data_IF_923227160738
#
_entry.id   IF_923227160738
#
_cell.length_a   1.000
_cell.length_b   1.000
_cell.length_c   1.000
_cell.angle_alpha   90.00
_cell.angle_beta   90.00
_cell.angle_gamma   90.00
#
_symmetry.space_group_name_H-M   'P 1'
#
loop_
_entity.id
_entity.type
_entity.pdbx_description
1 polymer ?
#
# COMPACT_ATOMS: atom_id res chain seq x y z
N UNK A 1 -66.91 -1.60 1.36
CA UNK A 1 -66.85 -1.03 0.25
C UNK A 1 -66.66 0.29 -0.42
N UNK A 2 -66.34 0.37 -1.68
CA UNK A 2 -65.76 1.56 -2.74
C UNK A 2 -66.19 3.26 -1.89
N UNK A 3 -65.36 3.73 -2.35
CA UNK A 3 -64.30 4.97 -2.99
C UNK A 3 -65.21 5.89 -2.83
N UNK A 4 -64.81 7.60 -3.25
CA UNK A 4 -63.94 7.48 -4.59
C UNK A 4 -63.22 9.01 -3.65
N UNK A 5 -61.72 9.69 -4.82
CA UNK A 5 -61.76 10.60 -4.90
C UNK A 5 -62.58 12.02 -4.75
N UNK A 6 -62.64 13.29 -5.22
CA UNK A 6 -60.81 13.86 -5.17
C UNK A 6 -61.05 15.10 -4.26
N UNK A 7 -60.55 16.13 -4.59
CA UNK A 7 -60.18 17.21 -5.56
C UNK A 7 -59.21 17.79 -5.20
N UNK A 8 -58.48 18.72 -6.79
CA UNK A 8 -56.83 19.50 -6.55
C UNK A 8 -57.69 21.11 -6.13
N UNK A 9 -56.56 21.30 -5.53
CA UNK A 9 -56.10 23.30 -5.94
C UNK A 9 -55.03 23.79 -5.93
N UNK A 10 -54.11 24.28 -6.71
CA UNK A 10 -53.05 24.92 -7.52
C UNK A 10 -53.30 25.98 -7.47
N UNK A 11 -52.49 27.22 -7.03
CA UNK A 11 -51.95 28.64 -7.25
C UNK A 11 -50.68 28.98 -7.66
N UNK A 12 -51.01 30.03 -9.18
CA UNK A 12 -49.38 30.30 -9.49
C UNK A 12 -49.35 31.66 -9.24
N UNK A 13 -48.52 32.78 -9.08
CA UNK A 13 -47.58 33.56 -8.37
C UNK A 13 -46.42 33.97 -8.40
N UNK A 14 -45.58 34.98 -8.59
CA UNK A 14 -45.48 36.39 -8.96
C UNK A 14 -44.26 36.83 -8.60
N UNK A 15 -43.34 37.69 -10.17
CA UNK A 15 -43.13 38.31 -10.55
C UNK A 15 -42.00 39.08 -11.23
N UNK A 16 -40.79 38.60 -11.34
CA UNK A 16 -39.96 39.41 -12.26
C UNK A 16 -39.22 40.92 -11.85
N UNK A 17 -38.12 40.72 -11.59
CA UNK A 17 -36.90 42.04 -11.99
C UNK A 17 -35.43 41.90 -11.46
N UNK A 18 -34.62 42.27 -12.21
CA UNK A 18 -33.89 42.70 -12.88
C UNK A 18 -32.94 43.98 -12.58
N UNK A 19 -31.79 43.96 -12.34
CA UNK A 19 -30.78 44.97 -12.44
C UNK A 19 -29.53 43.98 -12.58
N UNK A 20 -28.04 44.89 -12.97
CA UNK A 20 -27.20 45.39 -13.83
C UNK A 20 -26.25 46.09 -13.88
N UNK A 21 -25.17 45.12 -14.65
CA UNK A 21 -23.70 45.82 -14.58
C UNK A 21 -23.09 46.35 -13.46
N UNK A 22 -22.10 45.77 -13.51
CA UNK A 22 -20.75 46.19 -12.57
C UNK A 22 -19.25 46.21 -12.32
N UNK A 23 -18.90 46.13 -13.51
CA UNK A 23 -17.52 46.14 -13.92
C UNK A 23 -16.84 47.21 -13.78
N UNK A 24 -15.12 47.40 -12.97
CA UNK A 24 -14.33 47.90 -12.93
C UNK A 24 -13.34 47.45 -12.53
N UNK A 25 -11.95 47.25 -13.52
CA UNK A 25 -10.64 47.59 -13.49
C UNK A 25 -9.53 46.41 -12.48
N UNK A 26 -8.81 46.21 -12.39
CA UNK A 26 -7.87 45.69 -11.38
C UNK A 26 -6.92 46.79 -11.45
N UNK A 27 -6.34 46.40 -9.73
CA UNK A 27 -5.20 47.16 -9.32
C UNK A 27 -3.95 47.06 -10.11
N UNK A 28 -2.55 48.11 -9.88
CA UNK A 28 -1.62 48.04 -10.80
C UNK A 28 -0.47 46.70 -10.24
N UNK A 29 -0.15 45.57 -10.62
CA UNK A 29 0.92 45.44 -10.18
C UNK A 29 2.16 46.48 -10.18
N UNK A 30 3.10 46.10 -9.38
CA UNK A 30 3.75 47.61 -9.62
C UNK A 30 5.53 46.56 -9.58
N UNK A 31 6.22 46.26 -10.68
CA UNK A 31 6.84 45.07 -10.55
C UNK A 31 8.30 46.53 -10.13
N UNK A 32 9.51 46.20 -9.37
CA UNK A 32 11.00 47.23 -8.87
C UNK A 32 11.63 46.15 -9.33
N UNK A 33 12.43 46.34 -10.59
CA UNK A 33 13.42 45.60 -10.61
C UNK A 33 15.14 46.81 -10.08
N UNK A 34 15.48 46.29 -9.67
CA UNK A 34 16.72 46.54 -9.06
C UNK A 34 17.48 45.38 -10.05
N UNK A 35 18.94 46.24 -10.96
CA UNK A 35 19.86 45.95 -11.92
C UNK A 35 21.21 46.30 -11.72
N UNK A 36 21.95 45.75 -12.01
CA UNK A 36 23.50 46.01 -11.79
C UNK A 36 24.33 45.24 -10.73
N UNK A 37 25.57 44.82 -11.11
CA UNK A 37 26.45 44.75 -10.22
C UNK A 37 26.75 42.87 -11.09
N UNK A 38 28.00 43.13 -11.89
CA UNK A 38 28.26 41.88 -12.56
C UNK A 38 29.74 42.30 -13.09
N UNK A 39 30.66 41.40 -12.71
CA UNK A 39 31.85 41.17 -13.31
C UNK A 39 33.29 42.05 -13.02
N UNK A 40 34.18 41.47 -12.94
CA UNK A 40 35.32 40.85 -13.66
C UNK A 40 35.49 39.02 -13.43
N UNK A 41 36.39 38.04 -13.89
CA UNK A 41 36.32 36.97 -13.70
C UNK A 41 38.26 36.45 -14.32
N UNK A 42 39.02 35.90 -13.01
CA UNK A 42 39.95 35.35 -13.74
C UNK A 42 40.53 34.33 -12.91
N UNK A 43 41.48 33.28 -13.38
CA UNK A 43 41.89 31.79 -12.75
C UNK A 43 41.31 31.49 -11.43
N UNK A 44 41.65 29.32 -11.57
CA UNK A 44 42.54 29.17 -12.29
C UNK A 44 41.98 27.94 -12.30
N UNK A 45 42.61 26.84 -13.35
CA UNK A 45 41.43 25.61 -13.26
C UNK A 45 43.00 24.83 -12.71
N UNK A 46 42.54 23.37 -11.97
CA UNK A 46 43.37 22.55 -11.54
C UNK A 46 42.94 21.63 -11.27
N UNK A 47 42.67 20.96 -12.39
CA UNK A 47 42.18 19.69 -12.55
C UNK A 47 42.76 18.63 -11.39
N UNK A 48 41.48 18.16 -10.63
CA UNK A 48 41.45 16.88 -9.46
C UNK A 48 40.71 15.86 -10.47
N UNK A 49 41.14 14.76 -10.79
CA UNK A 49 40.49 13.63 -11.14
C UNK A 49 39.29 12.93 -10.46
N UNK A 50 37.82 12.61 -10.82
CA UNK A 50 36.92 11.81 -10.53
C UNK A 50 37.62 10.62 -10.60
N UNK A 51 38.00 9.95 -9.43
CA UNK A 51 38.40 8.17 -8.98
C UNK A 51 36.67 7.80 -9.20
N UNK A 52 37.02 6.49 -10.11
CA UNK A 52 35.53 5.74 -9.76
C UNK A 52 35.79 5.03 -8.65
N UNK A 53 37.10 4.67 -7.97
CA UNK A 53 37.55 3.44 -7.34
C UNK A 53 37.91 3.75 -5.94
N UNK A 54 37.51 5.23 -5.57
CA UNK A 54 38.05 5.06 -4.34
C UNK A 54 37.06 5.57 -3.51
N UNK A 55 36.35 5.12 -2.20
CA UNK A 55 35.94 4.64 -0.86
C UNK A 55 35.21 3.02 -0.71
N UNK A 56 35.93 2.28 0.46
CA UNK A 56 35.24 1.06 0.88
C UNK A 56 33.65 1.07 1.52
N UNK A 57 33.39 -0.08 1.04
CA UNK A 57 31.88 -0.70 1.49
C UNK A 57 32.27 -1.06 2.97
N UNK A 58 32.36 -0.61 3.93
CA UNK A 58 32.16 -1.95 4.81
C UNK A 58 31.82 -1.39 6.26
N UNK A 59 30.39 -1.11 6.21
CA UNK A 59 29.64 -1.42 7.63
C UNK A 59 28.36 -2.64 7.51
N UNK A 60 28.84 -3.55 6.93
CA UNK A 60 27.57 -4.68 7.28
C UNK A 60 28.08 -5.49 8.45
N UNK A 61 27.32 -4.56 9.78
CA UNK A 61 27.37 -5.80 10.80
C UNK A 61 26.92 -7.22 11.20
N UNK A 62 27.46 -7.92 11.12
CA UNK A 62 26.98 -9.30 11.19
C UNK A 62 25.93 -10.23 11.92
N UNK A 63 25.02 -9.19 12.48
CA UNK A 63 23.98 -9.59 13.20
C UNK A 63 22.60 -10.11 12.04
N UNK A 64 22.94 -9.97 10.82
CA UNK A 64 21.77 -9.91 10.48
C UNK A 64 21.81 -11.72 9.64
N UNK A 65 22.15 -12.34 9.54
CA UNK A 65 22.28 -14.24 9.32
C UNK A 65 22.46 -14.90 10.07
N UNK A 66 21.44 -15.09 11.02
CA UNK A 66 21.31 -16.21 12.39
C UNK A 66 20.34 -17.09 12.95
N UNK A 67 19.34 -17.85 11.37
CA UNK A 67 18.74 -18.72 12.17
C UNK A 67 19.58 -19.88 11.06
N UNK A 68 20.07 -20.53 11.68
CA UNK A 68 20.44 -21.56 11.12
C UNK A 68 22.18 -22.09 11.68
N UNK A 69 21.87 -22.93 12.87
CA UNK A 69 22.75 -24.32 13.04
C UNK A 69 23.06 -24.38 14.81
N UNK A 70 22.22 -25.07 15.61
CA UNK A 70 22.03 -26.34 16.66
C UNK A 70 21.07 -27.31 16.10
N UNK A 71 21.21 -28.46 16.13
CA UNK A 71 22.70 -29.06 16.63
C UNK A 71 23.07 -30.09 15.57
N UNK A 72 23.87 -31.10 15.72
CA UNK A 72 24.22 -31.62 14.26
C UNK A 72 24.77 -33.31 14.71
N UNK A 73 24.35 -33.39 15.81
CA UNK A 73 25.42 -34.63 16.23
C UNK A 73 24.02 -35.89 16.91
N UNK A 74 23.71 -36.69 16.00
CA UNK A 74 22.89 -38.06 16.48
C UNK A 74 22.09 -38.08 15.53
N UNK A 75 21.79 -39.41 14.71
CA UNK A 75 20.42 -39.89 14.67
C UNK A 75 20.18 -39.80 13.15
N UNK A 76 20.11 -40.19 11.82
CA UNK A 76 19.34 -40.21 10.79
C UNK A 76 17.84 -40.18 10.85
N UNK A 77 17.01 -39.37 11.71
CA UNK A 77 15.65 -40.16 11.47
C UNK A 77 14.95 -39.23 9.80
N UNK A 78 13.70 -40.69 9.48
CA UNK A 78 13.48 -40.54 8.20
C UNK A 78 12.68 -39.53 8.16
N UNK A 79 12.49 -38.48 7.41
CA UNK A 79 11.18 -37.22 7.39
C UNK A 79 10.00 -37.86 7.44
N UNK A 80 9.56 -37.59 8.35
CA UNK A 80 8.28 -38.11 8.29
C UNK A 80 7.11 -37.65 7.12
N UNK A 81 6.17 -38.54 6.74
CA UNK A 81 5.49 -37.87 5.52
C UNK A 81 4.92 -36.46 6.27
N UNK A 82 4.66 -35.68 5.35
CA UNK A 82 3.94 -34.25 6.02
C UNK A 82 2.36 -34.76 6.56
N UNK A 83 2.05 -34.07 7.70
CA UNK A 83 0.83 -34.68 8.40
C UNK A 83 -0.26 -34.08 7.40
N UNK A 84 -1.14 -34.55 7.26
CA UNK A 84 -2.21 -34.34 6.20
C UNK A 84 -3.04 -32.42 6.50
N UNK A 85 -2.55 -31.23 6.35
CA UNK A 85 -2.67 -29.79 6.52
C UNK A 85 -4.24 -29.66 7.13
N UNK A 86 -4.06 -29.59 8.34
CA UNK A 86 -5.80 -29.57 9.08
C UNK A 86 -5.57 -28.10 9.89
N UNK A 87 -4.89 -26.91 9.15
CA UNK A 87 -5.42 -25.48 9.82
C UNK A 87 -5.99 -24.96 8.37
N UNK A 88 -6.98 -24.04 8.68
CA UNK A 88 -7.48 -23.48 7.39
C UNK A 88 -6.74 -22.43 7.08
N UNK A 89 -6.05 -22.31 5.76
CA UNK A 89 -5.30 -21.41 5.40
C UNK A 89 -5.93 -19.88 5.33
N UNK A 90 -5.05 -19.25 5.81
CA UNK A 90 -5.28 -17.43 6.41
C UNK A 90 -4.88 -16.82 5.30
N UNK A 91 -5.12 -17.33 3.66
CA UNK A 91 -5.40 -16.86 2.65
C UNK A 91 -6.41 -16.37 2.12
N UNK A 92 -6.33 -14.57 1.92
CA UNK A 92 -8.00 -14.22 2.15
C UNK A 92 -8.26 -13.08 3.41
N UNK A 93 -7.82 -13.37 4.05
CA UNK A 93 -7.26 -13.17 5.86
C UNK A 93 -6.82 -11.88 6.45
N UNK A 94 -7.07 -11.26 7.56
CA UNK A 94 -5.95 -10.24 8.08
C UNK A 94 -5.16 -11.11 8.92
N UNK A 95 -4.11 -10.67 9.31
CA UNK A 95 -3.35 -11.32 10.37
C UNK A 95 -2.87 -9.77 11.51
N UNK A 96 -3.20 -9.77 12.81
CA UNK A 96 -3.04 -8.81 13.14
C UNK A 96 -2.39 -9.28 14.34
N UNK A 97 -0.94 -8.22 14.62
CA UNK A 97 0.08 -7.88 15.47
C UNK A 97 -0.39 -8.13 17.09
N UNK A 98 -0.34 -9.08 17.82
CA UNK A 98 -0.43 -9.36 19.24
C UNK A 98 0.98 -7.61 19.87
N UNK A 99 0.52 -7.05 20.96
CA UNK A 99 1.45 -6.96 21.41
C UNK A 99 2.82 -7.63 22.40
N UNK A 100 2.47 -9.08 22.01
CA UNK A 100 3.85 -9.65 22.31
C UNK A 100 4.77 -10.10 21.31
N UNK A 101 4.35 -9.42 19.87
CA UNK A 101 5.15 -9.71 18.96
C UNK A 101 6.42 -8.67 18.72
N UNK A 102 7.38 -9.76 19.50
CA UNK A 102 8.61 -9.09 19.62
C UNK A 102 9.80 -8.01 18.19
N UNK A 103 9.07 -8.40 17.27
CA UNK A 103 9.68 -7.68 15.82
C UNK A 103 8.95 -6.66 15.41
N UNK A 104 10.06 -5.40 15.62
CA UNK A 104 10.02 -3.73 15.91
C UNK A 104 8.78 -3.63 14.36
N UNK A 105 9.68 -4.46 13.42
CA UNK A 105 9.17 -4.32 11.76
C UNK A 105 8.01 -4.89 11.64
N UNK A 106 7.11 -5.30 12.31
CA UNK A 106 5.47 -6.04 12.52
C UNK A 106 4.73 -5.53 13.83
N UNK A 107 5.34 -5.17 14.61
CA UNK A 107 4.85 -4.31 16.18
C UNK A 107 3.63 -3.72 15.33
N UNK A 108 2.06 -4.11 16.01
CA UNK A 108 0.89 -2.83 16.04
C UNK A 108 0.48 -2.73 14.48
N UNK A 109 1.09 -3.97 13.65
CA UNK A 109 0.76 -4.05 12.09
C UNK A 109 -0.69 -5.19 11.49
N UNK A 110 -0.78 -4.78 10.76
CA UNK A 110 -2.33 -5.56 10.32
C UNK A 110 -1.86 -6.12 8.75
N UNK A 111 -1.60 -7.30 8.07
CA UNK A 111 -1.19 -8.09 7.21
C UNK A 111 -2.45 -8.47 6.53
N UNK A 112 -2.71 -8.25 5.01
CA UNK A 112 -3.34 -8.85 4.34
C UNK A 112 -2.52 -10.65 3.69
N UNK A 113 -3.14 -11.29 3.30
CA UNK A 113 -2.79 -12.57 3.47
C UNK A 113 -2.92 -13.54 1.96
N UNK A 114 -1.59 -12.80 0.83
CA UNK A 114 -2.34 -13.25 -0.61
C UNK A 114 -1.94 -14.68 -1.09
N UNK A 115 -1.07 -15.22 0.13
CA UNK A 115 -0.42 -16.99 0.15
C UNK A 115 -0.58 -17.68 1.14
N UNK A 116 -1.24 -19.13 1.76
CA UNK A 116 -0.92 -19.79 2.77
C UNK A 116 -1.14 -20.69 2.51
N UNK A 117 0.06 -21.82 2.00
CA UNK A 117 0.20 -23.71 1.51
C UNK A 117 0.90 -24.03 2.30
N UNK A 118 1.83 -25.49 1.56
CA UNK A 118 2.50 -26.11 2.31
C UNK A 118 4.36 -25.63 1.93
N UNK A 119 4.18 -24.81 0.54
CA UNK A 119 5.68 -24.08 0.43
C UNK A 119 5.50 -22.68 1.38
N UNK A 120 4.50 -22.45 2.50
CA UNK A 120 4.80 -20.90 3.68
C UNK A 120 3.66 -19.91 3.10
N UNK A 121 3.98 -18.95 3.71
CA UNK A 121 3.27 -17.79 3.50
C UNK A 121 3.37 -16.54 2.86
N UNK A 122 2.96 -15.54 2.36
CA UNK A 122 2.91 -14.46 1.98
C UNK A 122 2.08 -13.35 2.32
N UNK A 123 2.39 -12.07 2.64
CA UNK A 123 1.21 -11.06 2.84
C UNK A 123 1.68 -9.78 2.13
N UNK A 124 0.59 -8.42 2.98
CA UNK A 124 1.28 -7.34 2.95
C UNK A 124 0.92 -6.95 3.49
N UNK A 125 1.14 -5.74 4.37
CA UNK A 125 1.27 -4.60 5.21
C UNK A 125 0.47 -3.82 4.68
N UNK A 126 -0.94 -3.89 5.46
CA UNK A 126 -1.89 -2.77 4.92
C UNK A 126 -1.86 -1.27 5.55
N UNK A 127 -0.99 -0.91 7.08
CA UNK A 127 -1.73 0.12 7.60
C UNK A 127 0.08 1.00 7.99
N UNK A 128 1.18 0.41 7.15
CA UNK A 128 2.15 1.11 6.83
C UNK A 128 2.29 2.04 5.98
N UNK A 129 1.62 3.39 5.45
CA UNK A 129 2.17 4.38 4.67
C UNK A 129 3.36 4.95 5.03
N UNK A 130 4.06 4.64 3.94
CA UNK A 130 5.84 5.66 4.29
C UNK A 130 6.10 6.50 3.20
N UNK A 131 4.74 7.11 2.18
CA UNK A 131 5.13 7.84 1.48
C UNK A 131 4.02 8.21 0.72
N UNK A 132 3.80 9.36 -0.29
CA UNK A 132 3.01 9.04 -1.88
C UNK A 132 4.03 9.39 -2.67
N UNK A 133 3.59 9.16 -4.14
CA UNK A 133 4.35 9.44 -5.42
C UNK A 133 3.26 10.01 -6.16
N UNK A 134 3.46 11.18 -7.20
CA UNK A 134 2.93 11.60 -8.38
C UNK A 134 2.38 10.43 -9.25
N UNK A 135 1.62 10.13 -9.25
CA UNK A 135 1.44 8.62 -10.49
C UNK A 135 1.78 8.94 -11.93
N UNK A 136 2.49 10.28 -12.22
CA UNK A 136 2.87 10.36 -13.15
C UNK A 136 4.53 9.56 -13.62
N UNK A 137 5.48 10.43 -12.24
CA UNK A 137 6.25 9.54 -11.52
C UNK A 137 6.50 8.07 -11.69
N UNK A 138 5.63 7.40 -10.97
CA UNK A 138 5.53 5.91 -10.75
C UNK A 138 5.18 6.04 -12.47
N UNK A 139 4.97 6.13 -13.34
CA UNK A 139 4.63 5.73 -14.58
C UNK A 139 5.89 6.16 -15.38
N UNK A 140 6.77 7.33 -15.42
CA UNK A 140 8.07 7.45 -15.82
C UNK A 140 9.05 6.53 -15.38
N UNK A 141 8.96 6.00 -14.19
CA UNK A 141 9.94 5.11 -13.64
C UNK A 141 9.32 3.72 -14.19
N UNK A 142 8.45 3.16 -14.88
CA UNK A 142 8.14 1.87 -14.89
C UNK A 142 8.11 2.21 -16.62
N UNK A 143 9.19 2.79 -17.20
CA UNK A 143 8.67 2.67 -18.62
C UNK A 143 7.60 3.71 -19.49
N UNK A 144 6.80 4.22 -18.78
CA UNK A 144 5.46 4.33 -18.80
C UNK A 144 5.21 5.86 -19.33
N UNK A 145 4.10 6.25 -20.42
CA UNK A 145 3.96 7.67 -20.62
C UNK A 145 2.64 7.90 -19.48
N UNK A 146 3.27 8.87 -19.32
CA UNK A 146 1.82 9.55 -18.41
C UNK A 146 0.48 9.91 -18.84
N UNK A 147 0.62 10.08 -20.32
CA UNK A 147 -0.49 10.73 -20.58
C UNK A 147 -1.73 11.54 -20.01
N UNK A 148 -1.20 12.18 -19.40
CA UNK A 148 -1.72 13.41 -18.51
C UNK A 148 -2.46 12.89 -17.31
N UNK A 149 -1.82 11.76 -16.85
CA UNK A 149 -2.06 11.53 -15.31
C UNK A 149 -1.69 12.76 -14.18
N UNK A 150 -2.66 12.79 -13.44
CA UNK A 150 -2.89 13.61 -11.86
C UNK A 150 -2.84 12.91 -10.70
N UNK A 151 -2.85 13.38 -9.66
CA UNK A 151 -2.65 13.19 -8.46
C UNK A 151 -1.91 11.97 -7.96
N UNK A 152 -1.85 11.47 -6.58
CA UNK A 152 -0.53 10.49 -6.16
C UNK A 152 -0.89 9.77 -5.48
N UNK A 153 0.22 8.37 -5.43
CA UNK A 153 -0.02 6.98 -5.11
C UNK A 153 0.43 7.18 -3.61
N UNK A 154 -0.28 6.92 -3.03
CA UNK A 154 0.30 5.99 -1.42
C UNK A 154 0.97 5.20 -1.41
N UNK A 155 1.73 5.36 -0.98
CA UNK A 155 3.25 3.97 -0.91
C UNK A 155 2.88 3.80 0.43
N UNK A 156 2.67 2.20 0.25
CA UNK A 156 2.92 1.40 1.78
C UNK A 156 4.27 0.50 1.96
N UNK A 157 4.88 0.63 3.02
CA UNK A 157 5.93 -0.71 3.35
C UNK A 157 5.08 -1.70 3.26
N UNK A 158 4.86 -2.82 2.66
CA UNK A 158 4.33 -4.33 2.54
C UNK A 158 5.02 -5.06 3.58
N UNK A 159 6.45 -4.98 3.82
CA UNK A 159 7.44 -5.92 4.32
C UNK A 159 8.43 -5.96 3.83
N UNK A 160 9.48 -6.57 4.75
CA UNK A 160 11.14 -6.71 4.60
C UNK A 160 11.30 -7.26 3.50
N UNK A 161 10.96 -8.21 2.61
CA UNK A 161 11.06 -9.10 1.55
C UNK A 161 11.10 -8.18 0.30
N UNK A 162 12.22 -8.55 -0.94
CA UNK A 162 12.16 -7.44 -2.03
C UNK A 162 11.65 -6.45 -2.15
N UNK A 163 11.74 -5.29 -0.86
CA UNK A 163 11.37 -3.71 -0.90
C UNK A 163 11.79 -2.97 -1.94
N UNK A 164 12.19 -3.42 -3.40
CA UNK A 164 12.46 -2.93 -4.76
C UNK A 164 10.89 -3.54 -5.58
N UNK A 165 9.90 -4.62 -5.14
CA UNK A 165 9.03 -5.22 -5.50
C UNK A 165 7.88 -4.44 -5.57
N UNK A 166 7.38 -3.93 -6.20
CA UNK A 166 5.42 -3.52 -5.96
C UNK A 166 4.57 -4.97 -6.08
N UNK A 167 3.66 -4.39 -5.46
CA UNK A 167 2.21 -4.78 -5.20
C UNK A 167 1.16 -3.68 -5.61
N UNK A 168 0.12 -3.93 -6.20
CA UNK A 168 -1.02 -2.93 -6.25
C UNK A 168 -2.07 -3.87 -5.12
N UNK A 169 -2.54 -3.86 -4.05
CA UNK A 169 -3.94 -4.47 -4.00
C UNK A 169 -5.01 -3.83 -4.47
N UNK A 170 -6.16 -4.27 -4.82
CA UNK A 170 -7.47 -3.41 -5.42
C UNK A 170 -8.48 -4.26 -5.26
N UNK A 171 -9.91 -3.57 -5.58
CA UNK A 171 -10.80 -4.24 -5.87
C UNK A 171 -11.47 -4.92 -7.06
N UNK A 172 -11.59 -6.02 -7.17
CA UNK A 172 -11.60 -7.26 -8.52
C UNK A 172 -12.51 -6.75 -9.49
N UNK A 173 -13.26 -6.14 -9.67
CA UNK A 173 -13.40 -5.48 -11.16
C UNK A 173 -12.68 -5.03 -11.99
N UNK A 174 -11.05 -5.14 -11.73
CA UNK A 174 -10.08 -4.62 -12.47
C UNK A 174 -9.34 -6.56 -12.44
N UNK A 175 -9.34 -6.47 -14.06
CA UNK A 175 -8.53 -7.80 -14.20
C UNK A 175 -7.64 -7.87 -15.03
N UNK A 176 -7.21 -6.68 -15.59
CA UNK A 176 -5.77 -6.58 -16.40
C UNK A 176 -4.28 -7.40 -15.67
N UNK A 177 -3.09 -7.37 -16.69
CA UNK A 177 -2.02 -7.71 -16.62
C UNK A 177 -2.09 -9.36 -15.67
N UNK A 178 -1.12 -9.16 -14.76
CA UNK A 178 -1.08 -10.44 -13.88
C UNK A 178 -1.91 -10.76 -12.66
N UNK A 179 -3.61 -9.24 -12.62
CA UNK A 179 -4.16 -9.24 -11.88
C UNK A 179 -5.25 -10.82 -11.25
N UNK A 180 -5.10 -11.40 -10.10
CA UNK A 180 -5.59 -11.98 -9.55
C UNK A 180 -6.46 -12.26 -8.51
N UNK A 181 -7.32 -12.64 -8.52
CA UNK A 181 -8.41 -12.79 -7.21
C UNK A 181 -7.95 -13.63 -6.14
N UNK A 182 -7.46 -12.70 -4.64
CA UNK A 182 -7.16 -13.76 -3.68
C UNK A 182 -8.32 -14.39 -3.20
N UNK A 183 -8.74 -15.67 -2.19
CA UNK A 183 -9.90 -15.72 -1.32
C UNK A 183 -10.54 -14.12 -0.70
N UNK A 184 -11.83 -14.29 -0.17
CA UNK A 184 -12.13 -12.69 0.44
C UNK A 184 -12.16 -12.44 -0.47
N UNK A 185 -12.01 -11.65 -1.94
CA UNK A 185 -12.68 -11.21 -3.12
C UNK A 185 -12.02 -9.71 -3.47
N UNK A 186 -10.83 -9.70 -2.71
CA UNK A 186 -9.92 -8.99 -3.10
C UNK A 186 -8.69 -9.10 -3.65
N UNK A 187 -8.38 -8.40 -5.17
CA UNK A 187 -7.42 -9.04 -5.98
C UNK A 187 -6.03 -8.17 -6.06
N UNK A 188 -5.09 -8.92 -6.33
CA UNK A 188 -3.57 -8.43 -6.51
C UNK A 188 -2.82 -8.24 -7.70
N UNK A 189 -2.45 -7.11 -7.99
CA UNK A 189 -1.44 -7.50 -9.21
C UNK A 189 -0.03 -6.84 -8.86
N UNK A 190 0.88 -6.91 -10.28
CA UNK A 190 2.06 -6.56 -10.17
C UNK A 190 2.33 -5.88 -11.60
N UNK A 191 1.89 -5.72 -12.04
CA UNK A 191 2.11 -5.09 -14.07
C UNK A 191 1.73 -3.48 -13.68
N UNK A 192 2.85 -2.76 -14.06
CA UNK A 192 2.61 -1.47 -14.50
C UNK A 192 0.98 -1.05 -15.04
N UNK A 193 0.65 -1.44 -15.54
CA UNK A 193 -0.73 -1.31 -16.74
C UNK A 193 -1.72 -0.90 -15.88
N UNK A 194 -1.73 -1.53 -14.58
CA UNK A 194 -2.84 -1.04 -13.42
C UNK A 194 -2.55 0.54 -13.51
N UNK A 195 -1.52 1.35 -12.99
CA UNK A 195 -1.04 2.44 -12.89
C UNK A 195 -2.11 3.08 -14.04
N UNK A 196 -1.37 2.87 -15.62
CA UNK A 196 -2.06 3.42 -16.72
C UNK A 196 -3.63 3.27 -16.66
N UNK A 197 -4.26 2.57 -15.77
CA UNK A 197 -5.53 2.20 -16.00
C UNK A 197 -6.15 3.08 -14.84
N UNK A 198 -5.46 2.96 -14.18
CA UNK A 198 -5.91 4.31 -12.71
C UNK A 198 -5.43 5.51 -13.18
N UNK A 199 -4.89 6.29 -14.18
CA UNK A 199 -4.36 7.22 -14.47
C UNK A 199 -6.00 7.63 -16.12
N UNK A 200 -6.52 6.71 -16.28
CA UNK A 200 -6.96 6.58 -17.04
C UNK A 200 -8.95 6.78 -16.72
N UNK A 201 -8.84 6.30 -15.27
CA UNK A 201 -10.02 6.69 -15.12
C UNK A 201 -10.63 5.26 -15.13
N UNK A 202 -9.67 4.81 -15.87
CA UNK A 202 -10.42 3.20 -16.36
C UNK A 202 -9.74 1.54 -14.66
N UNK A 203 -9.36 2.42 -13.82
CA UNK A 203 -9.06 1.26 -12.89
C UNK A 203 -9.88 0.90 -11.58
N UNK A 204 -9.77 0.16 -10.80
CA UNK A 204 -10.83 -0.30 -9.60
C UNK A 204 -10.54 0.62 -8.94
N UNK A 205 -12.11 0.79 -8.14
CA UNK A 205 -12.56 1.80 -7.25
C UNK A 205 -11.80 1.75 -6.56
N UNK A 206 -11.11 1.32 -5.87
CA UNK A 206 -10.10 1.18 -4.69
C UNK A 206 -8.57 0.35 -5.20
N UNK A 207 -7.92 1.22 -4.79
CA UNK A 207 -6.19 0.25 -4.91
C UNK A 207 -5.39 0.91 -3.94
N UNK A 208 -4.77 0.06 -3.30
CA UNK A 208 -3.72 0.71 -2.77
C UNK A 208 -2.04 -0.19 -2.82
N UNK A 209 -1.11 0.46 -2.78
CA UNK A 209 0.28 0.17 -3.72
C UNK A 209 1.39 -0.14 -2.09
N UNK A 210 1.86 -1.02 -2.49
CA UNK A 210 3.09 -1.76 -1.29
C UNK A 210 4.10 -1.94 -2.13
N UNK A 211 5.14 -1.92 -1.22
CA UNK A 211 6.60 -1.71 -1.93
C UNK A 211 7.15 -3.17 -0.38
N UNK A 212 7.65 -3.66 -1.31
CA UNK A 212 7.90 -5.46 -0.75
C UNK A 212 6.87 -6.16 -0.25
N UNK A 213 7.08 -7.16 0.77
CA UNK A 213 6.32 -7.94 0.90
C UNK A 213 7.03 -9.19 2.33
N UNK A 214 5.55 -9.00 2.87
CA UNK A 214 5.82 -10.06 4.68
C UNK A 214 5.71 -11.72 4.17
N UNK A 215 6.46 -12.32 4.90
CA UNK A 215 6.98 -13.82 4.23
C UNK A 215 7.64 -14.46 4.66
N UNK A 216 7.54 -15.99 5.27
CA UNK A 216 6.68 -16.70 6.36
C UNK A 216 7.28 -18.23 5.11
N UNK A 217 8.42 -18.88 5.78
CA UNK A 217 8.83 -20.59 5.79
C UNK A 217 7.73 -21.62 6.24
N UNK A 218 7.96 -22.47 5.23
CA UNK A 218 6.87 -23.76 5.68
C UNK A 218 6.88 -24.12 6.97
N UNK A 219 5.19 -23.99 7.40
CA UNK A 219 4.79 -24.07 9.30
C UNK A 219 5.69 -23.13 9.77
N UNK A 220 5.96 -21.76 9.25
CA UNK A 220 6.31 -20.94 10.29
C UNK A 220 5.28 -19.85 11.11
N UNK A 221 4.70 -19.78 10.26
CA UNK A 221 3.10 -19.07 10.38
C UNK A 221 2.24 -19.41 11.38
N UNK A 222 2.13 -20.83 11.27
CA UNK A 222 1.25 -21.55 11.89
C UNK A 222 1.68 -21.65 13.47
N UNK A 223 3.42 -22.05 13.38
CA UNK A 223 3.94 -21.81 14.82
C UNK A 223 3.74 -20.61 15.18
N UNK A 224 3.73 -18.51 14.49
CA UNK A 224 3.69 -17.88 15.32
C UNK A 224 2.33 -17.53 15.56
N UNK A 225 1.42 -18.12 15.07
CA UNK A 225 -0.26 -18.35 15.44
C UNK A 225 -0.19 -19.15 16.76
N UNK A 226 0.10 -20.21 16.83
CA UNK A 226 -0.01 -20.56 18.25
C UNK A 226 0.84 -20.48 19.02
N UNK A 227 2.17 -19.88 18.90
CA UNK A 227 2.50 -18.77 20.10
C UNK A 227 1.91 -17.44 20.37
N UNK A 228 0.96 -16.85 20.02
CA UNK A 228 0.54 -15.95 20.29
C UNK A 228 0.92 -14.68 19.23
N UNK A 229 1.68 -14.37 18.72
CA UNK A 229 2.34 -13.43 18.12
C UNK A 229 1.31 -12.98 16.60
N UNK A 230 0.41 -13.38 16.35
CA UNK A 230 -0.40 -13.15 15.78
C UNK A 230 -2.33 -13.67 16.26
N UNK A 231 -3.34 -12.92 15.57
CA UNK A 231 -4.65 -13.42 15.46
C UNK A 231 -5.25 -12.99 14.25
N UNK A 232 -6.16 -13.78 13.72
CA UNK A 232 -6.53 -13.94 12.05
C UNK A 232 -7.81 -13.52 12.60
N UNK A 233 -8.11 -11.79 11.53
CA UNK A 233 -9.52 -11.08 11.53
C UNK A 233 -10.07 -11.57 9.86
N UNK A 234 -11.40 -11.70 9.98
CA UNK A 234 -11.79 -11.59 8.38
C UNK A 234 -11.28 -10.46 8.02
N UNK A 235 -11.07 -10.56 6.71
CA UNK A 235 -10.84 -9.32 5.75
C UNK A 235 -11.90 -8.54 5.59
N UNK A 236 -11.66 -7.24 4.94
CA UNK A 236 -12.87 -5.88 4.64
C UNK A 236 -11.85 -4.80 3.89
N UNK A 237 -12.85 -4.23 2.95
CA UNK A 237 -12.26 -3.41 2.11
C UNK A 237 -11.87 -1.92 3.20
N UNK A 238 -12.50 -1.61 4.57
CA UNK A 238 -12.21 -0.83 5.66
C UNK A 238 -11.60 -0.95 6.55
N UNK A 239 -10.89 -2.21 6.63
CA UNK A 239 -9.31 -2.26 7.05
C UNK A 239 -8.44 -2.57 6.08
N UNK A 240 -8.04 -2.80 5.00
CA UNK A 240 -7.32 -2.78 3.85
C UNK A 240 -7.15 -1.51 3.11
N UNK A 241 -8.35 -0.94 2.76
CA UNK A 241 -8.43 0.16 1.64
C UNK A 241 -8.88 1.93 2.42
N UNK A 242 -8.56 1.80 3.53
CA UNK A 242 -8.72 2.45 4.22
C UNK A 242 -8.00 3.49 4.47
N UNK A 243 -8.12 4.99 4.33
CA UNK A 243 -6.89 5.85 4.33
C UNK A 243 -6.46 6.54 5.77
N UNK A 244 -7.59 6.03 6.69
CA UNK A 244 -6.55 5.96 8.16
C UNK A 244 -5.99 4.94 8.56
N UNK A 245 -5.05 4.76 8.45
CA UNK A 245 -4.22 3.66 8.19
C UNK A 245 -3.51 3.31 9.93
N UNK A 246 -3.99 4.58 10.82
CA UNK A 246 -3.07 4.43 12.20
C UNK A 246 -4.25 3.74 13.21
N UNK A 247 -5.44 3.76 12.90
CA UNK A 247 -6.63 2.72 13.75
C UNK A 247 -7.09 1.60 13.05
N UNK A 248 -6.13 1.68 12.32
CA UNK A 248 -7.00 -0.04 11.19
C UNK A 248 -5.90 -1.06 12.50
N UNK A 249 -5.14 -0.92 13.31
CA UNK A 249 -4.67 -2.14 13.99
C UNK A 249 -5.54 -1.90 15.17
N UNK A 250 -6.00 -1.23 15.65
CA UNK A 250 -7.15 -0.90 16.94
C UNK A 250 -8.50 -1.47 16.27
N UNK A 251 -9.16 -0.78 15.39
CA UNK A 251 -10.31 -1.25 14.81
C UNK A 251 -10.28 -2.80 14.48
N UNK A 252 -9.07 -3.56 14.02
CA UNK A 252 -8.58 -5.32 13.87
C UNK A 252 -8.76 -5.64 15.19
N UNK A 253 -8.47 -5.02 16.41
CA UNK A 253 -8.38 -5.94 17.84
C UNK A 253 -9.32 -5.78 18.32
N UNK A 254 -10.26 -4.84 17.78
CA UNK A 254 -11.71 -4.76 18.56
C UNK A 254 -12.54 -6.06 17.70
N UNK A 255 -12.09 -6.13 16.91
CA UNK A 255 -12.53 -7.92 16.07
C UNK A 255 -12.18 -8.84 16.79
N UNK A 256 -11.26 -9.23 17.10
CA UNK A 256 -10.95 -10.41 18.10
C UNK A 256 -11.87 -10.64 19.30
N UNK A 257 -12.79 -11.76 18.34
CA UNK A 257 -14.05 -12.65 19.69
C UNK A 257 -13.26 -13.03 20.42
N UNK A 258 -13.01 -12.53 21.76
CA UNK A 258 -12.94 -13.30 22.66
C UNK A 258 -13.63 -13.81 23.37
N UNK A 259 -13.56 -14.88 23.52
CA UNK A 259 -14.88 -16.13 24.27
C UNK A 259 -14.81 -16.06 25.29
N UNK A 260 -15.82 -15.33 26.20
CA UNK A 260 -16.08 -15.59 27.38
C UNK A 260 -16.40 -16.27 28.08
#
# INVERSE_FOLDING_TARGET
MRSTRTKRRWRRTGRRRTTRSGARRPTRWTARRSRRGARPCSRAIRSTGWDPRSSPVTWLSPAALLILLAAATGGGQPARPAEPFPARSTAGQLLVATEDLRDPRFARTVVYMLRHDAAGALGLIVNRPVGALPLARVLESLGREPGGASGDIRVYYGGPVEPGRGFVLHTPEWTGGDSRVVHGGVAVTSDPAIFEAIARGTGPRRAMFAAGYAGWAPGQLEGEIQGGSWFVVTADEALIFDDDAASKWERATERRTIAL
#
